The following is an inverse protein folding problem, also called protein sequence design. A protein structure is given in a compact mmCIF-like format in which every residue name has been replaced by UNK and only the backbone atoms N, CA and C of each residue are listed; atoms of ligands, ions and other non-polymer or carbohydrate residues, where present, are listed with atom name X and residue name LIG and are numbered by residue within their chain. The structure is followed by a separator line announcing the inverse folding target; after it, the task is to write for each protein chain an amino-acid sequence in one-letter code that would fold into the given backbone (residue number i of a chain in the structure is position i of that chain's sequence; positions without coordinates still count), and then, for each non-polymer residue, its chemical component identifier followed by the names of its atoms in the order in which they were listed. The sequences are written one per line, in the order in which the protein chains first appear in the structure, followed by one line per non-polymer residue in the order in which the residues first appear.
data_IF_420594733219
#
_entry.id   IF_420594733219
#
_cell.length_a   1.000
_cell.length_b   1.000
_cell.length_c   1.000
_cell.angle_alpha   90.00
_cell.angle_beta   90.00
_cell.angle_gamma   90.00
#
_symmetry.space_group_name_H-M   'P 1'
#
loop_
_entity.id
_entity.type
_entity.pdbx_description
1 polymer ?
#
# COMPACT_ATOMS: atom_id res chain seq x y z
N UNK A 1 -3.83 -3.16 -3.34
CA UNK A 1 -3.92 -1.29 -3.55
C UNK A 1 -2.50 -0.62 -2.02
N UNK A 2 -2.26 0.26 -2.77
CA UNK A 2 -1.15 1.09 -1.89
C UNK A 2 -2.03 1.58 -0.55
N UNK A 3 -1.75 0.47 0.54
CA UNK A 3 -2.29 1.02 1.42
C UNK A 3 -1.34 1.42 2.42
N UNK A 4 -0.84 2.15 2.09
CA UNK A 4 0.20 2.96 3.20
C UNK A 4 -0.09 4.75 2.67
N UNK A 5 -0.38 5.25 1.98
CA UNK A 5 -0.58 6.54 1.32
C UNK A 5 -2.19 7.09 1.97
N UNK A 6 -2.22 8.12 2.83
CA UNK A 6 -2.89 9.10 3.12
C UNK A 6 -3.80 9.45 1.73
N UNK A 7 -3.78 9.10 0.68
CA UNK A 7 -4.14 9.54 -0.71
C UNK A 7 -5.19 8.05 -0.75
N UNK A 8 -5.16 7.57 -0.04
CA UNK A 8 -6.47 6.62 -0.13
C UNK A 8 -7.31 7.01 0.83
N UNK A 9 -8.66 6.83 0.55
CA UNK A 9 -10.13 7.27 1.27
C UNK A 9 -10.23 5.94 2.40
N UNK A 10 -9.55 5.00 2.41
CA UNK A 10 -9.16 4.30 3.50
C UNK A 10 -8.30 4.23 4.56
N UNK A 11 -7.20 5.12 3.97
CA UNK A 11 -6.43 5.27 5.36
C UNK A 11 -6.72 6.94 6.15
N UNK A 12 -7.49 7.56 5.94
CA UNK A 12 -7.62 8.70 6.05
C UNK A 12 -8.82 8.11 6.92
N UNK A 13 -9.85 6.78 6.67
CA UNK A 13 -10.89 6.48 7.17
C UNK A 13 -10.26 5.72 8.55
N UNK A 14 -9.14 5.33 8.67
CA UNK A 14 -8.85 4.60 9.78
C UNK A 14 -7.98 5.47 10.74
N UNK A 15 -7.60 6.19 10.54
CA UNK A 15 -6.59 7.34 11.20
C UNK A 15 -8.02 8.24 11.95
N UNK A 16 -8.64 8.48 11.41
CA UNK A 16 -10.10 8.89 12.40
C UNK A 16 -10.82 7.83 12.94
N UNK A 17 -10.54 6.89 12.72
CA UNK A 17 -11.21 5.45 13.32
C UNK A 17 -10.59 5.15 13.90
N UNK A 18 -8.93 5.07 14.42
CA UNK A 18 -8.10 4.96 15.54
C UNK A 18 -8.34 6.12 16.65
N UNK A 19 -8.59 7.36 16.12
CA UNK A 19 -8.70 8.58 17.14
C UNK A 19 -10.24 8.75 17.74
N UNK A 20 -11.11 8.08 17.12
CA UNK A 20 -12.38 8.40 18.07
C UNK A 20 -13.21 7.31 18.50
N UNK A 21 -12.66 5.74 17.85
CA UNK A 21 -13.30 4.26 18.59
C UNK A 21 -12.12 3.74 19.18
N UNK A 22 -10.83 4.09 19.23
CA UNK A 22 -9.89 3.41 20.37
C UNK A 22 -9.12 4.75 21.16
N UNK A 23 -9.64 5.68 20.55
CA UNK A 23 -9.36 7.15 21.45
C UNK A 23 -7.44 7.32 21.75
N UNK A 24 -6.79 7.09 20.83
CA UNK A 24 -5.66 6.98 20.29
C UNK A 24 -5.06 8.05 19.55
N UNK A 25 -3.96 8.81 19.97
CA UNK A 25 -3.13 9.32 19.25
C UNK A 25 -2.34 8.80 18.27
N UNK A 26 -2.34 9.42 17.15
CA UNK A 26 -1.78 8.78 16.17
C UNK A 26 -0.60 9.15 15.15
N UNK A 27 0.51 8.30 14.88
CA UNK A 27 1.23 8.98 14.08
C UNK A 27 1.36 8.26 12.83
N UNK A 28 1.45 8.83 11.97
CA UNK A 28 1.37 8.25 10.31
C UNK A 28 2.76 7.73 9.60
N UNK A 29 2.65 6.66 9.42
CA UNK A 29 3.84 6.53 8.72
C UNK A 29 3.32 5.91 6.90
N UNK A 30 5.03 6.85 6.39
CA UNK A 30 4.54 6.35 4.65
C UNK A 30 6.00 6.09 4.48
N UNK A 31 5.90 4.75 3.53
CA UNK A 31 7.37 4.14 3.35
C UNK A 31 7.34 4.49 1.97
N UNK A 32 8.30 4.84 1.19
CA UNK A 32 9.10 5.41 -0.32
C UNK A 32 9.05 4.22 -0.36
N UNK A 33 8.96 3.25 -1.33
CA UNK A 33 9.87 1.99 -2.70
C UNK A 33 9.62 2.26 -3.75
N UNK A 34 9.41 3.56 -4.19
CA UNK A 34 9.50 4.12 -5.72
C UNK A 34 8.43 3.83 -5.99
N UNK A 35 7.17 3.94 -5.47
CA UNK A 35 5.74 3.58 -6.08
C UNK A 35 4.98 4.97 -6.77
N UNK A 36 6.23 6.10 -7.39
CA UNK A 36 5.46 7.04 -8.28
C UNK A 36 5.77 8.08 -7.15
N UNK A 37 5.43 9.13 -7.37
CA UNK A 37 5.42 10.75 -6.57
C UNK A 37 4.30 10.68 -5.33
N UNK A 38 5.46 10.61 -4.48
CA UNK A 38 4.67 10.88 -2.61
C UNK A 38 4.13 12.69 -3.28
N UNK A 39 2.25 13.14 -2.61
CA UNK A 39 2.07 13.89 -2.95
C UNK A 39 2.60 15.11 -2.02
N UNK A 40 3.51 16.00 -2.37
CA UNK A 40 3.92 17.15 -1.52
C UNK A 40 3.15 17.76 -0.07
N UNK A 41 1.94 17.91 -0.36
CA UNK A 41 0.79 18.03 0.17
C UNK A 41 0.78 16.62 1.25
N UNK A 42 1.20 15.56 1.24
CA UNK A 42 0.71 14.54 2.09
C UNK A 42 0.95 14.84 3.75
N UNK A 43 1.78 15.32 4.08
CA UNK A 43 2.04 15.80 5.22
C UNK A 43 1.19 16.55 6.25
N UNK A 44 0.50 17.38 5.41
CA UNK A 44 -0.48 18.67 5.73
C UNK A 44 -1.89 18.13 5.35
N UNK A 45 -1.93 17.31 4.61
CA UNK A 45 -3.24 16.57 4.39
C UNK A 45 -3.57 15.48 6.22
N UNK A 46 -2.47 14.43 6.61
CA UNK A 46 -2.41 13.94 7.30
C UNK A 46 -2.81 14.58 8.88
N UNK A 47 -1.79 16.04 8.93
CA UNK A 47 -1.79 16.50 9.91
C UNK A 47 -3.41 17.08 10.28
N UNK A 48 -3.79 17.50 9.01
CA UNK A 48 -5.27 18.11 8.89
C UNK A 48 -7.01 17.21 9.30
N UNK A 49 -6.00 15.85 9.18
CA UNK A 49 -7.21 14.90 10.01
C UNK A 49 -6.73 14.50 11.28
N UNK A 50 -5.46 14.96 11.69
CA UNK A 50 -5.15 15.15 13.13
C UNK A 50 -4.44 13.94 13.39
N UNK A 51 -3.45 13.48 12.52
CA UNK A 51 -2.11 12.70 12.80
C UNK A 51 -1.01 13.68 13.71
N UNK A 52 -0.86 13.28 15.02
CA UNK A 52 -0.01 13.74 15.78
C UNK A 52 1.44 14.21 15.12
N UNK A 53 1.93 13.32 14.24
CA UNK A 53 3.25 13.34 13.88
C UNK A 53 3.20 12.58 12.57
N UNK A 54 3.67 12.96 11.45
CA UNK A 54 4.02 11.95 9.82
C UNK A 54 5.07 11.82 9.95
N UNK A 55 5.56 10.60 9.52
CA UNK A 55 7.09 10.38 9.26
C UNK A 55 6.48 9.78 7.82
N UNK A 56 7.69 10.00 6.81
CA UNK A 56 7.90 9.99 5.62
C UNK A 56 9.33 8.94 5.05
N UNK A 57 9.74 7.79 4.82
CA UNK A 57 11.07 7.19 4.93
C UNK A 57 11.21 6.97 3.47
N UNK A 58 12.76 7.12 2.79
CA UNK A 58 12.83 6.91 1.28
C UNK A 58 13.40 5.29 2.04
N UNK A 59 12.70 4.52 1.59
CA UNK A 59 13.34 3.07 1.62
C UNK A 59 13.93 2.41 0.70
N UNK A 60 13.83 3.62 -0.54
CA UNK A 60 14.34 2.44 -1.81
C UNK A 60 15.18 1.91 -1.77
N UNK A 61 16.90 2.56 -1.62
CA UNK A 61 18.27 1.83 -1.08
C UNK A 61 17.96 0.39 -0.59
N UNK A 62 17.13 0.61 0.95
CA UNK A 62 17.04 -1.01 1.77
C UNK A 62 16.17 -1.99 0.89
N UNK A 63 15.13 -1.63 0.08
CA UNK A 63 14.25 -2.11 -0.48
C UNK A 63 14.90 -2.99 -1.43
N UNK A 64 15.55 -2.39 -2.07
CA UNK A 64 16.89 -2.71 -3.65
C UNK A 64 17.57 -3.69 -3.00
N UNK A 65 18.52 -3.31 -1.99
CA UNK A 65 19.92 -4.25 -1.59
C UNK A 65 19.56 -5.50 -0.84
N UNK A 66 18.23 -5.20 0.07
CA UNK A 66 17.92 -6.14 1.37
C UNK A 66 17.36 -6.95 0.88
N UNK A 67 16.26 -6.96 0.09
CA UNK A 67 15.35 -8.04 -1.06
C UNK A 67 15.31 -8.21 -1.96
N UNK A 68 15.26 -7.00 -3.32
CA UNK A 68 15.17 -7.46 -4.42
C UNK A 68 16.13 -7.75 -5.22
N UNK A 69 17.52 -7.48 -4.74
CA UNK A 69 18.62 -7.98 -4.92
C UNK A 69 19.05 -9.67 -4.93
N UNK A 70 18.72 -9.86 -3.42
CA UNK A 70 18.45 -11.46 -2.95
C UNK A 70 17.34 -12.20 -2.90
N UNK A 71 16.44 -11.62 -3.97
CA UNK A 71 15.43 -12.13 -4.37
C UNK A 71 15.64 -12.56 -5.56
N UNK A 72 16.36 -11.56 -6.60
CA UNK A 72 16.92 -11.91 -7.74
C UNK A 72 17.70 -12.95 -7.91
N UNK A 73 19.13 -13.00 -7.11
CA UNK A 73 19.83 -14.18 -7.10
C UNK A 73 19.15 -15.75 -6.80
N UNK A 74 18.03 -15.72 -6.60
CA UNK A 74 17.50 -16.75 -5.93
C UNK A 74 16.75 -17.24 -6.93
N UNK A 75 16.68 -16.60 -7.81
CA UNK A 75 15.46 -16.75 -9.10
C UNK A 75 14.29 -16.94 -8.70
N UNK A 76 13.82 -16.03 -7.77
CA UNK A 76 12.58 -16.47 -6.57
C UNK A 76 11.38 -15.70 -7.51
N UNK A 77 10.34 -16.70 -8.26
CA UNK A 77 9.42 -16.57 -8.85
C UNK A 77 8.07 -17.13 -8.39
N UNK A 78 6.86 -16.48 -8.91
CA UNK A 78 5.65 -17.42 -8.31
C UNK A 78 5.45 -17.90 -9.42
N UNK A 79 4.58 -18.73 -9.68
CA UNK A 79 4.73 -20.03 -10.70
C UNK A 79 5.62 -19.81 -11.72
N UNK A 80 6.59 -19.23 -11.77
CA UNK A 80 7.33 -18.80 -12.93
C UNK A 80 7.09 -17.99 -13.87
N UNK A 81 7.00 -16.49 -13.28
CA UNK A 81 5.94 -15.24 -13.67
C UNK A 81 6.32 -14.80 -12.89
N UNK A 82 5.54 -14.74 -11.66
CA UNK A 82 5.45 -13.32 -11.13
C UNK A 82 6.48 -12.87 -10.04
N UNK A 83 6.82 -11.35 -10.11
CA UNK A 83 7.95 -10.90 -9.28
C UNK A 83 7.73 -10.95 -7.73
N UNK A 84 7.03 -11.32 -7.12
CA UNK A 84 6.46 -10.76 -5.85
C UNK A 84 6.64 -9.41 -5.17
N UNK A 85 6.84 -8.58 -5.77
CA UNK A 85 6.98 -6.84 -5.62
C UNK A 85 6.05 -6.52 -4.18
N UNK A 86 5.22 -6.79 -4.32
CA UNK A 86 3.96 -6.74 -3.16
C UNK A 86 4.48 -7.56 -1.88
N UNK A 87 4.73 -8.68 -2.51
CA UNK A 87 5.43 -9.76 -1.00
C UNK A 87 6.39 -9.61 -0.48
N UNK A 88 7.37 -9.14 -1.13
CA UNK A 88 8.84 -8.53 -0.53
C UNK A 88 8.76 -7.02 0.02
N UNK A 89 7.89 -6.19 -0.48
CA UNK A 89 7.83 -5.04 0.63
C UNK A 89 7.04 -4.89 1.38
N UNK A 90 5.96 -5.79 1.84
CA UNK A 90 5.59 -6.03 3.41
C UNK A 90 6.47 -6.18 4.51
N UNK A 91 7.20 -7.27 3.95
CA UNK A 91 7.90 -7.40 5.66
C UNK A 91 9.16 -6.17 5.87
N UNK A 92 9.08 -5.57 4.64
CA UNK A 92 10.37 -3.83 4.74
C UNK A 92 9.57 -3.23 5.69
N UNK A 93 7.90 -2.61 5.42
CA UNK A 93 6.93 -1.75 5.76
C UNK A 93 6.64 -2.53 7.13
N UNK A 94 6.70 -3.34 7.42
CA UNK A 94 6.41 -3.75 9.11
C UNK A 94 7.53 -3.68 9.55
N UNK A 95 8.62 -4.07 9.40
CA UNK A 95 9.60 -3.97 9.97
C UNK A 95 10.13 -2.05 10.63
N UNK A 96 10.14 -1.36 9.31
CA UNK A 96 9.64 0.20 9.76
C UNK A 96 8.65 0.45 10.70
N UNK A 97 7.89 0.45 10.53
CA UNK A 97 6.65 0.19 10.99
C UNK A 97 6.86 -0.30 12.92
N UNK A 98 7.38 -0.96 13.26
CA UNK A 98 7.79 -1.59 14.30
C UNK A 98 8.96 -0.73 14.96
N UNK A 99 9.75 -0.10 14.54
CA UNK A 99 10.75 0.39 14.51
C UNK A 99 10.41 1.76 15.05
N UNK A 100 9.54 2.53 14.17
CA UNK A 100 9.20 3.63 14.60
C UNK A 100 8.31 3.81 15.59
N UNK A 101 7.53 3.06 16.14
CA UNK A 101 6.04 2.17 16.97
C UNK A 101 7.05 2.44 18.08
N UNK A 102 8.68 1.18 18.19
CA UNK A 102 9.25 1.64 19.48
C UNK A 102 9.87 3.41 19.86
N UNK A 103 10.46 4.04 18.75
CA UNK A 103 11.14 5.04 18.74
C UNK A 103 9.96 6.44 19.36
N UNK A 104 8.53 5.59 18.79
CA UNK A 104 7.55 6.69 19.78
C UNK A 104 7.26 6.25 20.94
N UNK A 105 7.62 4.89 21.52
CA UNK A 105 7.35 4.85 22.91
C UNK A 105 5.99 3.58 22.78
N UNK A 106 5.85 3.34 21.72
CA UNK A 106 4.68 2.53 21.65
C UNK A 106 4.96 1.13 20.98
N UNK A 107 3.91 0.27 21.62
CA UNK A 107 3.67 -1.33 21.29
C UNK A 107 2.81 -1.69 20.21
N UNK A 108 2.07 -0.56 19.90
CA UNK A 108 0.60 -0.69 18.99
C UNK A 108 1.04 -0.02 17.55
N UNK A 109 0.72 -1.02 16.59
CA UNK A 109 0.91 -0.17 15.31
C UNK A 109 -0.87 -0.56 14.64
N UNK A 110 -0.91 0.00 13.68
CA UNK A 110 -1.95 -0.42 12.45
C UNK A 110 -1.81 -0.30 11.59
N UNK A 111 -2.63 -1.24 10.51
CA UNK A 111 -2.94 -1.07 8.97
C UNK A 111 -3.78 -1.56 8.31
N UNK A 112 -3.75 -0.62 7.00
CA UNK A 112 -4.94 -0.83 6.33
C UNK A 112 -5.14 -1.96 5.32
N UNK A 113 -4.53 -3.24 5.81
CA UNK A 113 -4.48 -4.45 4.49
C UNK A 113 -6.07 -5.09 5.06
N UNK A 114 -6.78 -4.91 4.20
CA UNK A 114 -8.24 -5.73 3.71
C UNK A 114 -8.12 -7.13 5.28
N UNK A 115 -9.16 -7.40 5.36
CA UNK A 115 -9.24 -8.70 6.21
C UNK A 115 -9.30 -10.21 5.74
N UNK A 116 -9.37 -10.16 4.65
CA UNK A 116 -8.58 -11.48 3.93
C UNK A 116 -8.11 -11.94 2.96
N UNK A 117 -7.21 -10.92 2.98
CA UNK A 117 -5.90 -11.15 2.32
C UNK A 117 -4.62 -11.41 2.43
N UNK A 118 -4.03 -11.81 1.62
CA UNK A 118 -2.37 -12.06 2.16
C UNK A 118 -1.67 -11.12 3.02
N UNK A 119 -1.86 -9.73 2.63
CA UNK A 119 -1.38 -8.66 3.33
C UNK A 119 -1.73 -8.63 4.24
N UNK A 120 -2.76 -9.15 5.22
CA UNK A 120 -3.11 -8.82 6.60
C UNK A 120 -2.13 -9.71 7.31
N UNK A 121 -1.99 -11.28 6.71
CA UNK A 121 -1.33 -12.03 7.55
C UNK A 121 -0.05 -11.76 7.49
N UNK A 122 1.05 -10.97 5.96
CA UNK A 122 2.35 -10.64 5.82
C UNK A 122 2.79 -9.40 7.29
N UNK A 123 1.25 -8.28 7.45
CA UNK A 123 1.82 -7.36 8.83
C UNK A 123 1.73 -8.17 9.97
N UNK A 124 0.90 -9.00 10.52
CA UNK A 124 0.50 -9.60 11.76
C UNK A 124 1.93 -10.52 12.06
N UNK A 125 2.00 -11.36 10.95
CA UNK A 125 3.57 -12.39 11.11
C UNK A 125 4.91 -11.50 11.61
N UNK A 126 4.93 -10.58 10.37
CA UNK A 126 6.11 -9.74 10.53
C UNK A 126 6.45 -9.09 11.83
N UNK A 127 4.90 -8.67 12.44
CA UNK A 127 5.29 -7.32 13.37
C UNK A 127 5.11 -8.49 14.93
N UNK A 128 4.85 -9.53 15.06
CA UNK A 128 4.76 -10.55 16.22
C UNK A 128 6.22 -11.44 16.20
N UNK A 129 7.10 -11.43 14.50
CA UNK A 129 8.24 -11.93 14.51
C UNK A 129 9.64 -10.80 15.40
N UNK A 130 9.18 -9.59 14.68
CA UNK A 130 10.11 -9.07 15.48
C UNK A 130 9.70 -8.35 16.60
N UNK A 131 8.61 -8.06 17.19
CA UNK A 131 8.52 -8.36 18.63
C UNK A 131 6.99 -8.84 19.09
N UNK A 132 7.48 -9.74 19.60
CA UNK A 132 6.44 -10.67 20.58
C UNK A 132 5.14 -9.79 21.25
N UNK A 133 5.94 -8.61 21.77
CA UNK A 133 4.64 -7.95 22.69
C UNK A 133 3.69 -6.76 21.78
N UNK A 134 4.28 -6.91 20.48
CA UNK A 134 3.21 -6.10 19.52
C UNK A 134 2.05 -6.15 19.56
N UNK A 135 1.19 -5.17 19.59
CA UNK A 135 -0.01 -5.11 19.06
C UNK A 135 -0.43 -4.54 17.84
N UNK A 136 -1.04 -5.31 17.07
CA UNK A 136 -1.53 -5.25 15.90
C UNK A 136 -3.19 -4.27 15.69
N UNK A 137 -3.09 -3.48 15.48
CA UNK A 137 -4.90 -3.34 15.31
C UNK A 137 -4.82 -3.00 13.95
N UNK A 138 -6.31 -4.10 13.17
CA UNK A 138 -6.71 -4.25 11.64
C UNK A 138 -7.94 -3.67 12.09
N UNK A 139 -7.97 -2.36 11.23
CA UNK A 139 -9.20 -1.96 11.63
C UNK A 139 -10.40 -2.73 10.73
N UNK A 140 -9.78 -3.20 9.65
CA UNK A 140 -10.80 -3.67 8.63
C UNK A 140 -11.23 -5.18 8.96
N UNK A 141 -11.09 -5.68 10.20
CA UNK A 141 -11.38 -6.72 11.28
C UNK A 141 -12.22 -6.57 12.26
N UNK A 142 -11.91 -5.01 12.43
CA UNK A 142 -12.60 -4.71 13.62
C UNK A 142 -14.11 -3.78 13.38
N UNK A 143 -13.92 -2.81 12.90
CA UNK A 143 -14.80 -2.22 12.41
C UNK A 143 -16.40 -2.80 11.87
N UNK A 144 -17.44 -2.50 12.13
CA UNK A 144 -18.84 -3.03 11.54
C UNK A 144 -19.02 -2.47 10.50
N UNK A 145 -18.06 -1.39 9.71
CA UNK A 145 -18.40 -0.88 8.35
C UNK A 145 -17.96 -2.13 7.28
N UNK A 146 -18.64 -2.76 6.72
CA UNK A 146 -19.01 -3.97 5.83
C UNK A 146 -18.96 -3.48 4.29
N UNK A 147 -19.39 -2.07 4.30
CA UNK A 147 -19.86 -1.56 2.92
C UNK A 147 -19.46 -0.31 2.25
N UNK A 148 -19.42 -0.45 1.30
CA UNK A 148 -19.03 1.57 0.46
C UNK A 148 -20.02 2.40 1.37
N UNK A 149 -20.91 2.35 1.65
CA UNK A 149 -22.38 2.80 2.04
C UNK A 149 -22.05 3.84 3.30
N UNK A 150 -21.48 2.40 4.59
CA UNK A 150 -21.15 2.37 5.69
C UNK A 150 -20.15 3.44 5.67
N UNK A 151 -18.65 3.28 4.97
CA UNK A 151 -17.69 4.09 4.74
C UNK A 151 -17.73 5.22 4.47
N UNK A 152 -18.58 5.26 3.43
CA UNK A 152 -19.08 6.88 3.04
C UNK A 152 -20.15 8.03 3.91
N UNK A 153 -21.03 7.05 4.33
CA UNK A 153 -21.68 7.63 5.58
C UNK A 153 -20.64 8.29 6.95
N UNK A 154 -19.41 7.22 7.24
CA UNK A 154 -18.21 7.60 8.54
C UNK A 154 -17.42 9.02 7.32
N UNK A 155 -17.82 9.11 6.64
CA UNK A 155 -16.73 10.23 5.66
C UNK A 155 -17.33 11.18 6.00
N UNK A 156 -18.63 11.18 5.54
CA UNK A 156 -19.43 12.15 6.08
C UNK A 156 -19.70 13.15 7.83
N UNK A 157 -20.41 12.12 8.20
CA UNK A 157 -19.88 12.04 9.63
C UNK A 157 -19.04 13.16 10.46
N UNK A 158 -17.30 12.38 10.15
CA UNK A 158 -16.37 13.02 10.34
C UNK A 158 -15.67 14.04 9.26
N UNK A 159 -16.53 14.76 8.18
CA UNK A 159 -15.55 15.33 7.12
C UNK A 159 -14.78 15.06 6.63
N UNK A 160 -14.31 13.49 6.84
CA UNK A 160 -13.49 13.39 5.55
C UNK A 160 -13.86 13.86 4.16
N UNK A 161 -12.53 14.37 3.23
CA UNK A 161 -12.98 14.19 2.47
C UNK A 161 -13.12 13.41 1.19
N UNK A 162 -13.84 13.49 0.29
CA UNK A 162 -13.76 12.05 -0.70
C UNK A 162 -14.15 12.26 -1.99
N UNK A 163 -13.24 11.33 -3.22
CA UNK A 163 -13.11 11.72 -4.29
C UNK A 163 -14.65 12.49 -4.69
N UNK A 164 -14.77 13.42 -5.67
CA UNK A 164 -15.73 13.74 -6.55
C UNK A 164 -16.94 12.66 -6.76
N UNK A 165 -16.59 11.90 -7.54
CA UNK A 165 -17.08 11.28 -8.05
C UNK A 165 -16.55 9.47 -8.44
N UNK A 166 -17.45 8.31 -8.48
CA UNK A 166 -16.94 7.18 -9.09
C UNK A 166 -16.06 6.78 -10.05
N UNK A 167 -16.59 7.48 -11.18
CA UNK A 167 -15.52 8.05 -12.37
C UNK A 167 -14.44 8.30 -12.03
N UNK A 168 -13.50 8.77 -11.19
CA UNK A 168 -11.92 9.10 -10.92
C UNK A 168 -11.48 7.56 -10.31
N UNK A 169 -12.42 6.80 -9.71
CA UNK A 169 -11.61 5.68 -9.35
C UNK A 169 -10.63 4.68 -10.64
N UNK A 170 -9.55 4.14 -10.81
CA UNK A 170 -9.47 3.48 -11.68
C UNK A 170 -10.58 2.21 -11.74
N UNK A 171 -10.56 1.77 -12.90
CA UNK A 171 -11.31 0.82 -13.10
C UNK A 171 -10.71 -0.59 -12.02
N UNK A 172 -9.40 -1.11 -12.15
CA UNK A 172 -8.77 -2.17 -11.41
C UNK A 172 -7.62 -1.42 -10.43
N UNK A 173 -7.45 -2.22 -9.22
CA UNK A 173 -6.31 -1.83 -8.71
C UNK A 173 -4.97 -1.69 -8.62
N UNK A 174 -3.78 -1.10 -8.20
CA UNK A 174 -2.91 -1.76 -8.73
C UNK A 174 -1.66 -1.10 -7.57
N UNK A 175 -0.49 -2.14 -7.44
CA UNK A 175 0.23 -1.98 -6.64
C UNK A 175 1.73 -1.63 -6.78
N UNK A 176 2.26 -0.84 -7.15
CA UNK A 176 3.80 -0.29 -7.51
C UNK A 176 4.75 -0.18 -6.31
N UNK A 177 6.08 -0.45 -7.11
CA UNK A 177 7.27 0.01 -6.52
C UNK A 177 8.95 -0.05 -7.29
N UNK A 178 9.84 0.11 -6.95
CA UNK A 178 10.67 -0.37 -7.62
C UNK A 178 10.74 -1.45 -8.70
N UNK A 179 10.47 -2.93 -8.12
CA UNK A 179 10.83 -3.73 -8.63
C UNK A 179 9.77 -4.29 -9.90
N UNK A 180 8.25 -3.92 -9.96
CA UNK A 180 7.30 -3.82 -10.55
C UNK A 180 6.45 -3.12 -10.34
N UNK A 181 5.08 -3.14 -11.16
CA UNK A 181 3.61 -2.77 -11.27
C UNK A 181 2.51 -4.05 -11.18
N UNK A 182 2.11 -4.19 -10.51
CA UNK A 182 1.20 -5.65 -10.47
C UNK A 182 -0.35 -4.62 -10.78
N UNK A 183 -1.03 -5.41 -11.29
CA UNK A 183 -2.61 -4.64 -11.36
C UNK A 183 -3.57 -5.77 -10.78
N UNK A 184 -4.75 -5.78 -10.43
CA UNK A 184 -5.91 -6.60 -9.98
C UNK A 184 -7.17 -6.01 -10.46
N UNK A 185 -7.93 -6.90 -9.23
CA UNK A 185 -9.64 -7.17 -9.62
C UNK A 185 -10.01 -5.42 -10.91
N UNK A 186 -11.21 -5.45 -10.48
CA UNK A 186 -12.04 -4.50 -11.22
C UNK A 186 -12.33 -4.90 -12.67
N UNK A 187 -12.32 -4.92 -13.69
CA UNK A 187 -12.35 -4.97 -15.33
C UNK A 187 -11.52 -6.20 -15.54
N UNK A 188 -10.40 -6.56 -14.64
CA UNK A 188 -9.81 -7.74 -14.94
C UNK A 188 -10.10 -8.98 -14.71
N UNK A 189 -10.76 -9.03 -13.80
CA UNK A 189 -11.62 -10.76 -13.27
C UNK A 189 -12.92 -10.35 -14.67
N UNK A 190 -13.07 -10.00 -15.07
CA UNK A 190 -13.51 -10.20 -16.45
C UNK A 190 -12.34 -11.05 -17.55
N UNK A 191 -12.46 -12.32 -17.77
CA UNK A 191 -11.70 -12.72 -18.66
C UNK A 191 -11.83 -12.56 -20.09
N UNK A 192 -13.17 -11.90 -20.30
CA UNK A 192 -13.43 -11.78 -21.76
C UNK A 192 -12.99 -10.32 -22.42
N UNK A 193 -12.79 -9.53 -21.43
CA UNK A 193 -12.59 -7.96 -21.84
C UNK A 193 -11.20 -7.93 -21.33
N UNK A 194 -10.47 -7.18 -22.36
CA UNK A 194 -8.79 -7.27 -22.67
C UNK A 194 -8.51 -5.84 -22.17
N UNK A 195 -7.56 -5.92 -21.26
CA UNK A 195 -6.82 -5.04 -20.35
C UNK A 195 -6.95 -3.40 -21.05
N UNK A 196 -7.28 -2.32 -20.11
CA UNK A 196 -7.39 -0.93 -20.41
C UNK A 196 -6.02 -0.92 -21.50
N UNK A 197 -5.62 0.07 -22.09
CA UNK A 197 -4.48 0.43 -22.87
C UNK A 197 -3.68 1.77 -22.16
N UNK A 198 -4.67 2.41 -21.31
CA UNK A 198 -3.80 3.47 -20.20
C UNK A 198 -3.35 2.76 -18.50
N UNK A 199 -3.89 1.28 -18.87
CA UNK A 199 -3.34 0.71 -17.93
C UNK A 199 -1.53 0.12 -17.47
N UNK A 200 -1.23 0.22 -19.08
CA UNK A 200 0.37 0.60 -19.08
C UNK A 200 1.33 1.21 -19.07
N UNK A 201 1.43 2.19 -17.70
CA UNK A 201 2.41 2.93 -17.15
C UNK A 201 3.70 2.93 -17.47
N UNK A 202 4.55 2.05 -17.19
CA UNK A 202 6.08 1.66 -17.06
C UNK A 202 6.48 1.41 -18.87
N UNK A 203 5.81 0.67 -19.67
CA UNK A 203 5.48 0.01 -20.78
C UNK A 203 5.24 0.62 -22.05
N UNK A 204 5.49 0.48 -23.21
CA UNK A 204 4.47 1.19 -24.52
C UNK A 204 4.26 -0.17 -25.09
N UNK A 205 3.09 0.39 -25.77
CA UNK A 205 2.39 -0.49 -26.48
C UNK A 205 3.22 -1.19 -27.91
N UNK A 206 3.08 -2.30 -28.24
CA UNK A 206 3.86 -2.96 -29.16
C UNK A 206 3.86 -2.26 -30.73
N UNK A 207 2.66 -1.12 -31.25
CA UNK A 207 2.63 -0.17 -32.38
C UNK A 207 3.50 0.94 -32.02
N UNK A 208 3.49 1.29 -30.65
CA UNK A 208 4.21 2.87 -30.21
C UNK A 208 6.19 2.12 -30.28
N UNK A 209 6.75 0.93 -30.22
CA UNK A 209 8.19 0.88 -30.09
C UNK A 209 8.53 1.06 -31.39
N UNK A 210 9.62 1.64 -31.19
CA UNK A 210 10.41 2.46 -32.60
C UNK A 210 11.22 1.07 -33.02
N UNK A 211 11.09 0.14 -32.52
CA UNK A 211 12.28 -0.96 -32.66
C UNK A 211 12.09 -2.38 -32.02
N UNK A 212 11.88 -3.96 -32.55
CA UNK A 212 11.41 -4.94 -32.50
C UNK A 212 12.74 -5.61 -32.08
N UNK A 213 13.60 -5.17 -32.09
CA UNK A 213 15.06 -6.39 -31.78
C UNK A 213 16.43 -6.36 -30.99
N UNK A 214 16.25 -6.53 -29.85
CA UNK A 214 17.13 -6.69 -28.91
C UNK A 214 18.35 -7.35 -29.65
N UNK A 215 19.21 -6.95 -30.54
CA UNK A 215 20.37 -7.23 -31.00
C UNK A 215 21.40 -7.79 -29.84
N UNK A 216 21.51 -9.05 -29.78
CA UNK A 216 22.40 -9.83 -29.06
C UNK A 216 23.57 -9.47 -29.55
N UNK A 217 24.79 -8.82 -28.97
CA UNK A 217 25.90 -8.54 -29.24
C UNK A 217 26.92 -9.77 -29.44
N UNK A 218 27.14 -10.41 -30.27
CA UNK A 218 28.23 -11.58 -29.76
C UNK A 218 29.51 -11.10 -29.60
#
# INVERSE_FOLDING_TARGET
GSEMCIRDRDTSVILKWLQVEKNLEVVTYTADMGQGDIPDDLEQKAKSFGASKVIIDDLSEEFVKDFVFPMLRCNTLFEGEYLLGTAIARPLIVKKLVEVGLQEGTNIISHGATGKGNDQIRFEIGAHALNKNIQVIAPWREWEMTSRTDLMEYCKKYQIPMPASKAEEPPFSMDENLLHISYEGGVLEDLSSPPPDDMWLNTKSLEAVSYTHLRAHE
#
